data_IF_303620399881
#
_entry.id   IF_303620399881
#
_cell.length_a   1.000
_cell.length_b   1.000
_cell.length_c   1.000
_cell.angle_alpha   90.00
_cell.angle_beta   90.00
_cell.angle_gamma   90.00
#
_symmetry.space_group_name_H-M   'P 1'
#
loop_
_entity.id
_entity.type
_entity.pdbx_description
1 polymer ?
#
# COMPACT_ATOMS: atom_id res chain seq x y z
N UNK A 1 9.57 -6.06 -9.01
CA UNK A 1 9.56 -5.68 -7.40
C UNK A 1 9.35 -4.47 -7.12
N UNK A 2 8.80 -4.27 -5.80
CA UNK A 2 8.90 -3.71 -5.09
C UNK A 2 9.53 -3.25 -4.18
N UNK A 3 10.01 -2.32 -3.44
CA UNK A 3 10.81 -2.14 -2.55
C UNK A 3 11.04 -1.14 -1.77
N UNK A 4 11.06 -1.28 -0.48
CA UNK A 4 11.42 -0.12 0.73
C UNK A 4 12.38 0.01 1.31
N UNK A 5 13.14 1.75 0.84
CA UNK A 5 14.11 1.83 1.27
C UNK A 5 14.01 2.65 2.42
N UNK A 6 14.87 2.14 3.58
CA UNK A 6 14.31 2.64 4.71
C UNK A 6 15.43 4.04 5.24
N UNK A 7 15.86 4.99 5.27
CA UNK A 7 16.72 5.98 5.69
C UNK A 7 16.19 6.79 7.29
N UNK A 8 17.20 7.45 7.41
CA UNK A 8 17.18 7.57 8.86
C UNK A 8 15.90 8.62 9.53
N UNK A 9 15.15 9.08 8.33
CA UNK A 9 13.92 9.57 8.93
C UNK A 9 12.55 9.47 8.22
N UNK A 10 13.14 8.64 6.86
CA UNK A 10 11.88 8.48 6.04
C UNK A 10 12.15 7.03 5.55
N UNK A 11 10.97 6.38 5.30
CA UNK A 11 10.44 5.13 4.24
C UNK A 11 10.28 5.81 3.11
N UNK A 12 11.28 4.70 2.18
CA UNK A 12 10.65 5.01 0.67
C UNK A 12 10.12 3.73 -0.04
N UNK A 13 9.06 4.05 -0.70
CA UNK A 13 8.38 2.48 -1.51
C UNK A 13 8.88 3.17 -2.85
N UNK A 14 9.63 2.07 -3.30
CA UNK A 14 10.19 2.27 -5.20
C UNK A 14 9.78 1.05 -5.47
N UNK A 15 9.41 1.18 -7.08
CA UNK A 15 8.88 -0.20 -8.21
C UNK A 15 9.02 0.56 -9.17
N UNK A 16 10.25 -0.42 -9.58
CA UNK A 16 10.95 -0.88 -11.66
C UNK A 16 11.27 0.81 -10.92
N UNK A 17 12.20 1.19 -9.97
CA UNK A 17 13.33 2.60 -10.02
C UNK A 17 12.49 4.01 -9.85
N UNK A 18 11.59 3.55 -9.92
CA UNK A 18 10.62 4.77 -9.91
C UNK A 18 10.07 4.89 -7.94
N UNK A 19 9.77 5.89 -7.74
CA UNK A 19 9.22 6.37 -6.36
C UNK A 19 7.87 5.99 -6.76
N UNK A 20 7.06 5.49 -5.56
CA UNK A 20 5.34 5.08 -5.24
C UNK A 20 4.78 5.98 -4.37
N UNK A 21 5.61 6.54 -3.29
CA UNK A 21 5.32 6.90 -2.31
C UNK A 21 6.38 6.86 -1.00
N UNK A 22 6.65 7.83 0.10
CA UNK A 22 7.03 8.32 0.98
C UNK A 22 6.81 8.03 2.19
N UNK A 23 7.28 7.58 3.52
CA UNK A 23 6.25 7.55 4.64
C UNK A 23 7.10 8.33 5.88
N UNK A 24 6.56 8.48 7.21
CA UNK A 24 7.20 9.12 8.39
C UNK A 24 8.07 7.68 8.78
N UNK A 25 8.23 7.88 10.12
CA UNK A 25 8.92 6.81 10.67
C UNK A 25 7.65 6.04 11.37
N UNK A 26 6.15 6.62 11.38
CA UNK A 26 5.02 5.70 11.84
C UNK A 26 4.84 4.89 10.40
N UNK A 27 4.76 5.40 9.40
CA UNK A 27 4.07 4.27 8.29
C UNK A 27 5.24 3.63 8.04
N UNK A 28 6.37 2.98 8.80
CA UNK A 28 7.60 2.17 8.89
C UNK A 28 6.70 1.04 9.47
N UNK A 29 6.00 1.79 10.80
CA UNK A 29 5.36 1.05 11.87
C UNK A 29 4.28 0.12 11.48
N UNK A 30 3.17 0.85 10.52
CA UNK A 30 2.08 0.60 10.17
C UNK A 30 2.47 -0.88 8.49
N UNK A 31 3.54 -0.48 8.12
CA UNK A 31 3.94 -1.40 6.92
C UNK A 31 4.08 -2.55 7.29
N UNK A 32 5.57 -2.61 8.67
CA UNK A 32 5.27 -3.77 9.72
C UNK A 32 4.49 -4.75 10.26
N UNK A 33 3.29 -3.67 10.41
CA UNK A 33 2.12 -4.88 10.83
C UNK A 33 1.47 -4.89 9.53
N UNK A 34 1.81 -4.65 8.73
CA UNK A 34 0.95 -5.32 7.16
C UNK A 34 2.23 -6.59 6.33
N UNK A 35 3.22 -6.47 6.73
CA UNK A 35 4.46 -6.98 6.05
C UNK A 35 5.63 -7.36 6.86
N UNK A 36 5.21 -7.17 8.07
CA UNK A 36 6.34 -7.77 8.87
C UNK A 36 7.43 -7.21 8.30
N UNK A 37 8.70 -7.22 8.59
CA UNK A 37 10.26 -7.20 8.01
C UNK A 37 10.32 -6.97 6.40
N UNK A 38 9.45 -7.42 5.71
CA UNK A 38 9.28 -7.39 4.51
C UNK A 38 10.04 -6.11 3.87
N UNK A 39 11.16 -5.99 3.18
CA UNK A 39 11.47 -4.28 2.75
C UNK A 39 11.42 -4.92 1.18
N UNK A 40 11.88 -6.09 0.65
CA UNK A 40 10.98 -6.07 -1.16
C UNK A 40 10.22 -7.34 -0.97
N UNK A 41 9.41 -6.76 -2.07
CA UNK A 41 8.77 -7.63 -2.64
C UNK A 41 8.81 -8.14 -4.16
N UNK A 42 8.96 -9.12 -4.36
CA UNK A 42 8.91 -9.38 -5.82
C UNK A 42 7.85 -9.46 -6.84
N UNK A 43 7.95 -8.84 -8.08
CA UNK A 43 6.71 -8.68 -8.89
C UNK A 43 6.01 -9.85 -10.09
N UNK A 44 6.20 -11.38 -9.40
CA UNK A 44 6.16 -12.62 -9.82
C UNK A 44 4.28 -12.54 -9.55
N UNK A 45 4.06 -13.52 -10.51
CA UNK A 45 2.47 -13.65 -10.26
C UNK A 45 2.10 -14.38 -8.87
N UNK A 46 2.96 -15.18 -8.54
CA UNK A 46 2.73 -15.48 -6.93
C UNK A 46 2.96 -14.59 -6.13
N UNK A 47 2.94 -13.09 -6.07
CA UNK A 47 3.30 -12.22 -4.80
C UNK A 47 1.97 -11.08 -5.44
N UNK A 48 1.30 -11.13 -6.89
CA UNK A 48 0.38 -10.24 -6.73
C UNK A 48 -0.42 -9.59 -5.52
N UNK A 49 -0.86 -10.41 -5.01
CA UNK A 49 -1.74 -10.02 -3.75
C UNK A 49 -0.65 -9.12 -2.99
N UNK A 50 0.49 -9.50 -2.49
CA UNK A 50 1.15 -8.48 -1.79
C UNK A 50 1.57 -7.24 -2.49
N UNK A 51 2.36 -7.11 -3.68
CA UNK A 51 2.51 -6.33 -4.42
C UNK A 51 1.47 -5.44 -4.93
N UNK A 52 -0.06 -5.67 -4.79
CA UNK A 52 -1.00 -5.00 -4.70
C UNK A 52 -1.65 -4.28 -3.72
N UNK A 53 -1.47 -5.31 -2.50
CA UNK A 53 -1.44 -4.59 -0.77
C UNK A 53 -0.53 -3.52 -1.00
N UNK A 54 0.29 -3.81 -1.19
CA UNK A 54 1.76 -2.41 -0.89
C UNK A 54 1.91 -1.41 -2.18
N UNK A 55 1.25 -1.63 -2.84
CA UNK A 55 0.77 -0.50 -3.27
C UNK A 55 -0.44 0.15 -3.22
N UNK A 56 -1.38 -0.03 -2.79
CA UNK A 56 -2.37 0.20 -2.35
C UNK A 56 -1.98 0.98 -0.99
N UNK A 57 -1.60 0.61 0.04
CA UNK A 57 -1.08 1.15 1.43
C UNK A 57 -0.12 2.37 1.29
N UNK A 58 0.50 2.17 0.09
CA UNK A 58 1.48 3.06 -0.31
C UNK A 58 0.44 4.53 -0.79
N UNK A 59 -0.48 3.89 -1.73
CA UNK A 59 -1.31 5.13 -2.11
C UNK A 59 -2.75 5.77 -1.22
N UNK A 60 -3.10 4.96 -0.30
CA UNK A 60 -3.96 5.53 0.54
C UNK A 60 -3.36 6.44 2.02
N UNK A 61 -2.15 5.65 2.26
CA UNK A 61 -1.49 5.65 3.65
C UNK A 61 -1.60 7.66 3.71
N UNK A 62 -1.69 8.06 2.98
CA UNK A 62 -1.88 9.75 3.17
C UNK A 62 -3.17 10.06 3.48
N UNK A 63 -4.15 9.32 3.06
CA UNK A 63 -5.65 10.35 2.97
C UNK A 63 -6.03 9.03 4.11
N UNK A 64 -5.68 8.57 4.55
CA UNK A 64 -6.77 7.89 6.01
C UNK A 64 -5.97 8.16 6.89
N UNK A 65 -7.02 8.82 8.02
CA UNK A 65 -6.43 8.95 9.60
C UNK A 65 -5.94 7.66 10.50
N UNK A 66 -7.08 6.98 10.57
CA UNK A 66 -7.64 6.04 11.03
C UNK A 66 -6.18 4.66 10.28
N UNK A 67 -5.34 4.96 10.67
CA UNK A 67 -3.83 4.48 10.24
C UNK A 67 -4.40 2.60 10.41
N UNK A 68 -4.61 2.16 11.99
CA UNK A 68 -4.79 1.03 12.04
C UNK A 68 -6.25 0.57 10.85
N UNK A 69 -7.31 0.97 10.52
CA UNK A 69 -8.19 0.71 10.19
C UNK A 69 -7.82 0.42 8.71
N UNK A 70 -6.68 1.37 8.20
CA UNK A 70 -6.05 0.73 6.96
C UNK A 70 -5.47 -0.70 6.66
N UNK A 71 -4.52 -0.41 7.65
CA UNK A 71 -3.94 -2.12 7.75
C UNK A 71 -5.30 -3.34 7.82
N UNK A 72 -6.22 -3.08 8.62
CA UNK A 72 -7.04 -4.52 9.29
C UNK A 72 -7.70 -4.32 7.79
N UNK A 73 -8.08 -3.30 6.75
CA UNK A 73 -8.77 -3.58 5.94
C UNK A 73 -7.93 -4.20 4.80
N UNK A 74 -6.71 -4.07 4.66
CA UNK A 74 -5.88 -4.55 3.80
C UNK A 74 -5.10 -6.06 4.16
N UNK A 75 -4.97 -6.34 5.57
CA UNK A 75 -5.09 -7.45 5.75
C UNK A 75 -6.21 -8.66 5.50
N UNK A 76 -7.32 -8.14 5.33
CA UNK A 76 -8.72 -9.29 5.24
C UNK A 76 -9.62 -8.60 3.65
N UNK A 77 -8.43 -8.00 2.52
CA UNK A 77 -8.78 -8.07 1.68
C UNK A 77 -8.24 -9.28 0.43
N UNK A 78 -9.28 -9.84 0.18
CA UNK A 78 -8.74 -10.47 -1.09
C UNK A 78 -8.19 -10.38 -2.11
N UNK A 79 -7.35 -11.38 -2.68
CA UNK A 79 -6.58 -11.05 -3.96
C UNK A 79 -7.40 -10.69 -4.83
N UNK A 80 -8.32 -10.88 -5.66
CA UNK A 80 -8.79 -10.35 -6.42
C UNK A 80 -9.15 -8.89 -6.75
N UNK A 81 -10.01 -8.54 -4.71
CA UNK A 81 -10.19 -6.98 -5.20
C UNK A 81 -9.35 -6.27 -4.90
N UNK A 82 -8.09 -6.55 -3.71
CA UNK A 82 -6.20 -5.79 -3.68
C UNK A 82 -5.88 -5.66 -5.58
N UNK A 83 -6.00 -6.80 -6.45
CA UNK A 83 -5.55 -6.34 -7.71
C UNK A 83 -6.28 -5.81 -8.17
N UNK A 84 -7.67 -5.95 -8.42
CA UNK A 84 -8.60 -4.54 -8.93
C UNK A 84 -8.43 -2.96 -8.90
N UNK A 85 -8.36 -3.00 -6.88
CA UNK A 85 -8.21 -1.73 -6.55
C UNK A 85 -6.99 -0.99 -7.06
N UNK A 86 -6.07 -1.86 -6.98
CA UNK A 86 -4.79 -1.75 -7.22
C UNK A 86 -4.55 -0.90 -8.96
N UNK A 87 -5.23 -2.01 -9.84
CA UNK A 87 -5.84 -1.56 -11.26
C UNK A 87 -6.31 -0.06 -11.30
N UNK A 88 -7.32 0.22 -10.49
CA UNK A 88 -8.45 1.16 -10.24
C UNK A 88 -7.88 2.39 -10.18
N UNK A 89 -6.88 2.40 -9.06
CA UNK A 89 -5.96 3.76 -8.46
C UNK A 89 -4.65 3.95 -9.46
N UNK A 90 -4.23 2.95 -10.16
CA UNK A 90 -3.01 2.99 -11.26
C UNK A 90 -3.95 4.32 -12.69
N UNK A 91 -5.12 3.95 -12.91
CA UNK A 91 -5.91 4.10 -14.56
C UNK A 91 -6.63 5.55 -13.28
N UNK A 92 -7.70 5.76 -12.28
CA UNK A 92 -8.32 7.09 -11.98
C UNK A 92 -7.54 7.19 -11.05
N UNK A 93 -6.33 7.48 -10.50
CA UNK A 93 -6.31 7.73 -9.20
C UNK A 93 -6.49 8.33 -8.53
N UNK A 94 -6.67 9.71 -7.71
CA UNK A 94 -7.74 9.90 -6.68
C UNK A 94 -8.97 9.59 -6.53
N UNK A 95 -10.39 9.57 -7.92
CA UNK A 95 -11.04 8.85 -8.11
C UNK A 95 -11.36 7.69 -7.44
N UNK A 96 -10.55 6.40 -7.57
CA UNK A 96 -10.51 5.36 -7.04
C UNK A 96 -10.71 5.47 -5.78
N UNK A 97 -9.08 6.19 -5.60
CA UNK A 97 -8.88 6.31 -3.84
C UNK A 97 -10.04 6.86 -2.96
N UNK A 98 -10.61 7.76 -3.09
CA UNK A 98 -11.73 8.28 -2.65
C UNK A 98 -13.03 7.14 -2.72
N UNK A 99 -12.90 6.54 -3.73
CA UNK A 99 -14.38 5.22 -4.16
C UNK A 99 -14.34 3.95 -3.09
N UNK A 100 -12.69 3.90 -2.76
CA UNK A 100 -12.21 2.87 -2.31
C UNK A 100 -12.24 3.09 -0.06
N UNK A 101 -11.91 4.42 -0.48
CA UNK A 101 -12.06 4.89 1.40
C UNK A 101 -13.68 4.54 1.33
N UNK A 102 -14.53 5.02 0.83
CA UNK A 102 -15.79 5.79 0.82
C UNK A 102 -16.07 4.03 0.98
N UNK A 103 -16.10 3.05 0.27
CA UNK A 103 -16.22 1.54 -0.02
C UNK A 103 -16.17 0.55 1.43
N UNK A 104 -14.82 0.86 2.16
CA UNK A 104 -14.41 0.16 3.55
C UNK A 104 -14.33 0.86 4.68
N UNK A 105 -14.93 1.90 4.78
CA UNK A 105 -15.36 3.40 5.84
C UNK A 105 -14.05 3.98 6.58
N UNK A 106 -12.85 4.00 5.30
CA UNK A 106 -11.66 4.83 5.56
C UNK A 106 -11.34 5.85 5.79
N UNK A 107 -12.71 6.50 6.08
CA UNK A 107 -12.86 7.95 5.84
C UNK A 107 -11.91 8.84 7.26
#
# INVERSE_FOLDING_TARGET
MITLRIGTRRATLMQRGRRIASFSAEGLTWWRELFGDMTQIDDSFANLEKVAKAYLFAKLYPYVHEKYRLVKTLREMDDFAAVYWMWEVKNKGLRAIAALKKLYQLT
#
